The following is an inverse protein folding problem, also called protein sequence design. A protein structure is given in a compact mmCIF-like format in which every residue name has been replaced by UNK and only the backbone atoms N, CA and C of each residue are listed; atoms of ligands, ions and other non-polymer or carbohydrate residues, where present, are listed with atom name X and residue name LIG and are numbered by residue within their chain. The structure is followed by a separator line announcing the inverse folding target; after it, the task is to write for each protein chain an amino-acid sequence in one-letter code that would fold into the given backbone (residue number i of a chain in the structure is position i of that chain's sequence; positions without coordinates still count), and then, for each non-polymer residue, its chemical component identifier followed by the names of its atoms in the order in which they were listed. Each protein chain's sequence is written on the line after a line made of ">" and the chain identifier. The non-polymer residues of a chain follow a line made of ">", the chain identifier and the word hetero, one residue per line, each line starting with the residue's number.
data_IF_906815634589
#
_entry.id   IF_906815634589
#
_cell.length_a   1.000
_cell.length_b   1.000
_cell.length_c   1.000
_cell.angle_alpha   90.00
_cell.angle_beta   90.00
_cell.angle_gamma   90.00
#
_symmetry.space_group_name_H-M   'P 1'
#
loop_
_entity.id
_entity.type
_entity.pdbx_description
1 polymer ?
#
# COMPACT_ATOMS: atom_id res chain seq x y z
N UNK A 1 -27.26 21.76 -6.92
CA UNK A 1 -27.23 20.29 -8.11
C UNK A 1 -26.31 19.41 -7.22
N UNK A 2 -27.01 18.44 -6.72
CA UNK A 2 -26.08 17.58 -5.75
C UNK A 2 -25.43 16.59 -5.96
N UNK A 3 -24.19 16.43 -5.87
CA UNK A 3 -23.25 15.27 -6.46
C UNK A 3 -23.76 14.10 -6.31
N UNK A 4 -24.46 13.83 -5.92
CA UNK A 4 -25.31 12.57 -6.06
C UNK A 4 -25.79 12.18 -7.14
N UNK A 5 -26.00 13.28 -7.95
CA UNK A 5 -26.89 12.97 -9.24
C UNK A 5 -26.02 13.01 -10.12
N UNK A 6 -24.88 13.05 -10.54
CA UNK A 6 -23.51 12.91 -11.04
C UNK A 6 -22.89 11.54 -11.13
N UNK A 7 -22.81 11.04 -10.27
CA UNK A 7 -22.59 9.43 -9.66
C UNK A 7 -23.24 8.25 -10.19
N UNK A 8 -24.62 9.10 -10.79
CA UNK A 8 -25.13 8.17 -10.95
C UNK A 8 -24.97 7.95 -13.31
N UNK A 9 -24.46 8.81 -13.89
CA UNK A 9 -24.40 8.98 -15.27
C UNK A 9 -22.87 8.50 -15.64
N UNK A 10 -22.12 7.98 -15.22
CA UNK A 10 -20.78 7.63 -15.82
C UNK A 10 -20.57 6.50 -16.17
N UNK A 11 -21.74 5.76 -16.98
CA UNK A 11 -21.44 4.64 -17.97
C UNK A 11 -21.29 4.57 -19.26
N UNK A 12 -19.87 5.01 -19.83
CA UNK A 12 -19.71 4.88 -21.01
C UNK A 12 -18.21 4.50 -21.32
N UNK A 13 -17.69 3.84 -22.06
CA UNK A 13 -16.27 3.93 -22.87
C UNK A 13 -15.52 3.64 -21.93
N UNK A 14 -14.58 1.86 -21.81
CA UNK A 14 -13.67 1.47 -22.55
C UNK A 14 -12.44 1.32 -21.55
N UNK A 15 -12.08 -0.03 -21.49
CA UNK A 15 -11.00 -0.96 -22.33
C UNK A 15 -9.92 -0.26 -21.82
N UNK A 16 -8.72 -1.22 -21.63
CA UNK A 16 -7.61 -1.13 -20.41
C UNK A 16 -5.64 -1.30 -20.27
N UNK A 17 -5.39 -1.12 -18.92
CA UNK A 17 -4.60 -2.05 -18.54
C UNK A 17 -2.72 -2.16 -18.40
N UNK A 18 -2.13 -2.16 -17.57
CA UNK A 18 -1.91 -3.06 -16.45
C UNK A 18 -1.33 -2.18 -14.84
N UNK A 19 -2.07 -2.51 -13.84
CA UNK A 19 -1.35 -2.88 -12.35
C UNK A 19 -0.40 -4.15 -12.64
N UNK A 20 0.75 -3.85 -12.11
CA UNK A 20 1.60 -5.36 -11.86
C UNK A 20 0.42 -6.23 -10.88
N UNK A 21 0.14 -7.13 -11.66
CA UNK A 21 -0.64 -8.60 -11.21
C UNK A 21 0.52 -9.36 -10.97
N UNK A 22 0.59 -9.91 -10.04
CA UNK A 22 -0.56 -10.93 -9.40
C UNK A 22 -0.28 -11.63 -10.45
N UNK A 23 -0.37 -11.47 -11.59
CA UNK A 23 -0.47 -12.38 -12.73
C UNK A 23 1.01 -13.56 -12.68
N UNK A 24 0.69 -14.46 -11.49
CA UNK A 24 1.65 -15.83 -11.31
C UNK A 24 1.66 -16.24 -12.86
N UNK A 25 2.76 -16.19 -13.50
CA UNK A 25 3.26 -16.73 -14.44
C UNK A 25 4.56 -17.47 -13.78
N UNK A 26 4.17 -19.00 -13.91
CA UNK A 26 4.22 -19.78 -13.57
C UNK A 26 5.36 -20.37 -14.57
N UNK A 27 6.14 -19.41 -15.24
CA UNK A 27 7.12 -20.19 -16.02
C UNK A 27 8.35 -19.86 -15.46
N UNK A 28 8.61 -18.87 -13.88
CA UNK A 28 9.97 -18.97 -13.23
C UNK A 28 10.74 -19.74 -12.85
N UNK A 29 11.94 -19.87 -12.36
CA UNK A 29 12.40 -21.14 -12.12
C UNK A 29 12.11 -22.07 -10.80
N UNK A 30 11.06 -21.81 -10.09
CA UNK A 30 10.44 -23.01 -8.92
C UNK A 30 9.32 -23.63 -9.74
N UNK A 31 9.21 -23.92 -10.83
CA UNK A 31 8.01 -24.56 -11.47
C UNK A 31 8.26 -25.92 -11.82
N UNK A 32 7.43 -26.84 -11.19
CA UNK A 32 7.60 -28.37 -10.80
C UNK A 32 6.29 -28.91 -11.86
N UNK A 33 6.38 -29.28 -13.17
CA UNK A 33 5.58 -29.95 -13.67
C UNK A 33 5.22 -32.07 -13.09
N UNK A 34 4.34 -32.15 -12.58
CA UNK A 34 3.58 -33.15 -12.16
C UNK A 34 2.59 -33.67 -13.08
N UNK A 35 2.85 -34.69 -14.04
CA UNK A 35 2.02 -34.86 -15.09
C UNK A 35 2.12 -34.33 -16.24
N UNK A 36 1.32 -34.34 -17.31
CA UNK A 36 1.36 -33.58 -18.40
C UNK A 36 0.51 -32.36 -18.27
N UNK A 37 -0.63 -31.87 -17.72
CA UNK A 37 -1.53 -31.09 -17.54
C UNK A 37 -0.97 -30.02 -15.71
N UNK A 38 -0.38 -30.16 -14.89
CA UNK A 38 -0.06 -29.70 -13.79
C UNK A 38 1.05 -28.96 -13.31
N UNK A 39 0.94 -27.68 -12.52
CA UNK A 39 2.31 -27.19 -11.87
C UNK A 39 1.90 -26.24 -11.17
N UNK A 40 3.21 -26.81 -10.63
CA UNK A 40 3.48 -26.30 -9.34
C UNK A 40 4.56 -25.56 -8.94
N UNK A 41 4.09 -23.84 -8.29
CA UNK A 41 5.12 -22.98 -8.49
C UNK A 41 4.91 -22.42 -6.81
N UNK A 42 6.09 -22.53 -6.72
CA UNK A 42 6.69 -21.57 -5.05
C UNK A 42 6.84 -19.99 -5.73
N UNK A 43 6.98 -19.35 -5.37
CA UNK A 43 7.31 -17.92 -5.47
C UNK A 43 6.99 -16.95 -3.99
N UNK A 44 7.79 -16.08 -3.82
CA UNK A 44 7.98 -15.02 -2.48
C UNK A 44 8.58 -13.88 -2.63
N UNK A 45 8.53 -13.38 -1.13
CA UNK A 45 9.18 -12.27 -0.69
C UNK A 45 9.86 -11.91 0.56
N UNK A 46 11.03 -11.70 0.51
CA UNK A 46 11.76 -11.71 1.88
C UNK A 46 12.18 -10.43 2.40
N UNK A 47 12.05 -9.45 3.31
CA UNK A 47 12.45 -8.30 4.26
C UNK A 47 13.43 -8.72 5.20
N UNK A 48 14.56 -8.70 5.12
CA UNK A 48 15.42 -8.80 6.65
C UNK A 48 16.46 -7.87 7.42
N UNK A 49 15.78 -6.77 7.67
CA UNK A 49 16.89 -5.64 8.23
C UNK A 49 17.53 -6.15 9.02
N UNK A 50 18.69 -5.76 9.48
CA UNK A 50 19.45 -5.31 11.05
C UNK A 50 20.12 -3.90 10.90
N UNK A 51 19.23 -3.26 12.02
CA UNK A 51 19.94 -2.45 12.39
C UNK A 51 20.46 -2.58 13.31
N UNK A 52 22.11 -1.74 12.72
CA UNK A 52 23.42 -1.50 13.76
C UNK A 52 23.58 -0.13 14.05
N UNK A 53 22.80 0.54 15.22
CA UNK A 53 23.33 1.28 16.21
C UNK A 53 24.22 1.29 16.91
N UNK A 54 24.75 2.28 17.80
CA UNK A 54 26.02 2.31 18.54
C UNK A 54 25.26 1.99 20.00
N UNK A 55 23.80 1.88 19.93
CA UNK A 55 22.79 1.61 21.22
C UNK A 55 22.18 0.10 20.38
N UNK A 56 22.26 -0.84 21.77
CA UNK A 56 21.62 -1.89 20.98
C UNK A 56 20.05 -2.03 21.07
N UNK A 57 19.70 -1.39 20.36
CA UNK A 57 18.12 -1.41 20.16
C UNK A 57 17.61 -0.70 18.77
N UNK A 58 16.48 -1.24 18.83
CA UNK A 58 15.76 -0.27 17.56
C UNK A 58 15.67 0.76 17.53
N UNK A 59 16.06 1.71 16.19
CA UNK A 59 15.71 2.80 15.77
C UNK A 59 14.37 3.48 16.18
N UNK A 60 14.35 4.51 17.19
CA UNK A 60 13.14 5.29 17.36
C UNK A 60 12.93 6.10 16.34
N UNK A 61 11.79 6.12 15.07
CA UNK A 61 11.82 6.74 14.29
C UNK A 61 10.38 7.36 14.07
N UNK A 62 9.96 8.56 13.43
CA UNK A 62 8.10 8.76 12.79
C UNK A 62 7.64 8.08 11.51
N UNK A 63 8.64 7.72 10.84
CA UNK A 63 8.53 6.72 10.29
C UNK A 63 8.68 5.54 9.93
N UNK A 64 9.00 4.33 11.18
CA UNK A 64 9.29 3.06 11.13
C UNK A 64 7.98 2.25 11.17
N UNK A 65 6.75 2.87 11.80
CA UNK A 65 5.84 1.68 11.53
C UNK A 65 4.87 2.05 10.43
N UNK A 66 4.77 0.83 10.15
CA UNK A 66 3.69 1.18 8.29
C UNK A 66 2.34 1.27 8.59
N UNK A 67 1.90 1.01 9.85
CA UNK A 67 0.29 1.66 9.52
C UNK A 67 -0.02 2.66 10.60
N UNK A 68 0.89 3.16 11.66
CA UNK A 68 0.81 3.99 12.86
C UNK A 68 1.61 5.28 12.10
N UNK A 69 2.19 5.08 11.01
CA UNK A 69 3.46 6.29 11.10
C UNK A 69 2.40 7.29 9.72
N UNK A 70 1.56 6.48 9.36
CA UNK A 70 0.52 7.07 8.03
C UNK A 70 1.24 8.14 7.14
N UNK A 71 0.94 9.31 6.71
CA UNK A 71 0.97 10.02 5.69
C UNK A 71 2.97 10.38 6.17
N UNK A 72 3.46 10.22 7.45
CA UNK A 72 4.81 10.06 7.12
C UNK A 72 5.71 8.74 6.80
N UNK A 73 5.06 7.80 6.90
CA UNK A 73 5.58 6.65 6.39
C UNK A 73 6.84 7.41 5.08
N UNK A 74 8.18 6.83 5.42
CA UNK A 74 8.43 7.59 3.66
C UNK A 74 9.65 6.02 3.29
N UNK A 75 9.39 4.29 4.35
CA UNK A 75 10.12 3.76 3.80
C UNK A 75 11.96 3.76 3.83
N UNK A 76 12.17 4.01 4.34
CA UNK A 76 13.85 4.05 4.67
C UNK A 76 13.81 3.25 5.80
N UNK A 77 13.23 3.07 6.36
CA UNK A 77 13.21 1.97 7.55
C UNK A 77 12.06 1.14 7.65
N UNK A 78 12.39 0.16 7.10
CA UNK A 78 10.86 -1.21 6.73
C UNK A 78 11.24 -2.63 7.54
N UNK A 79 10.22 -2.74 8.70
CA UNK A 79 10.47 -3.84 9.59
C UNK A 79 10.54 -4.95 8.67
N UNK A 80 10.76 -6.25 9.43
CA UNK A 80 10.79 -7.35 8.69
C UNK A 80 9.67 -8.26 7.94
N UNK A 81 9.75 -8.39 6.96
CA UNK A 81 8.52 -8.67 6.65
C UNK A 81 8.48 -10.24 5.33
N UNK A 82 7.86 -11.10 5.34
CA UNK A 82 8.08 -12.26 4.33
C UNK A 82 6.42 -12.59 3.64
N UNK A 83 6.61 -13.24 2.36
CA UNK A 83 5.68 -14.06 2.05
C UNK A 83 5.64 -14.78 1.51
N UNK A 84 5.13 -15.92 1.36
CA UNK A 84 5.12 -16.93 0.85
C UNK A 84 4.30 -17.47 0.16
N UNK A 85 4.27 -17.84 -1.33
CA UNK A 85 3.05 -18.49 -1.87
C UNK A 85 3.02 -19.75 -2.78
N UNK A 86 2.19 -20.64 -2.28
CA UNK A 86 2.17 -21.86 -3.17
C UNK A 86 0.84 -21.78 -4.03
N UNK A 87 1.37 -21.89 -5.10
CA UNK A 87 0.31 -22.33 -6.48
C UNK A 87 0.15 -23.07 -7.24
N UNK A 88 -1.11 -23.61 -7.45
CA UNK A 88 -1.17 -25.01 -8.10
C UNK A 88 -1.98 -24.74 -9.18
N UNK A 89 -1.70 -25.24 -10.29
CA UNK A 89 -2.15 -24.88 -11.67
C UNK A 89 -2.86 -25.84 -12.60
N UNK A 90 -4.13 -26.46 -13.09
CA UNK A 90 -4.19 -27.53 -13.66
C UNK A 90 -5.10 -26.91 -15.00
N UNK A 91 -4.68 -26.74 -16.10
CA UNK A 91 -5.71 -26.44 -16.92
C UNK A 91 -5.69 -24.55 -16.91
N UNK A 92 -7.06 -24.45 -17.25
CA UNK A 92 -7.33 -23.27 -17.10
C UNK A 92 -7.68 -22.79 -15.58
N UNK A 93 -7.81 -23.66 -14.37
CA UNK A 93 -7.99 -23.46 -12.83
C UNK A 93 -6.63 -23.58 -12.08
N UNK A 94 -6.45 -22.21 -11.72
CA UNK A 94 -5.53 -22.15 -10.15
C UNK A 94 -5.95 -22.15 -8.76
N UNK A 95 -4.92 -23.01 -8.05
CA UNK A 95 -5.24 -22.85 -6.51
C UNK A 95 -4.06 -22.13 -6.10
N UNK A 96 -4.22 -20.95 -5.11
CA UNK A 96 -3.12 -20.56 -4.36
C UNK A 96 -3.09 -20.38 -2.66
N UNK A 97 -2.28 -20.59 -1.49
CA UNK A 97 -2.22 -20.21 -0.47
C UNK A 97 -1.14 -19.45 -0.35
N UNK A 98 -1.84 -18.39 0.20
CA UNK A 98 -0.32 -17.43 0.90
C UNK A 98 -0.15 -17.34 2.14
N UNK A 99 1.10 -17.29 2.72
CA UNK A 99 1.65 -17.31 3.84
C UNK A 99 2.07 -16.44 4.09
N UNK A 100 2.30 -15.71 5.15
CA UNK A 100 2.36 -14.33 5.26
C UNK A 100 3.34 -14.47 7.22
N UNK A 101 4.57 -13.48 7.10
CA UNK A 101 4.97 -13.47 8.71
C UNK A 101 5.73 -12.48 8.78
N UNK A 102 5.64 -11.74 10.40
CA UNK A 102 6.47 -10.31 10.53
C UNK A 102 6.92 -10.16 11.96
N UNK A 103 8.09 -9.03 12.54
CA UNK A 103 8.17 -9.37 13.93
C UNK A 103 8.48 -10.94 14.06
N UNK A 104 10.07 -11.12 13.13
CA UNK A 104 10.44 -12.42 13.38
C UNK A 104 10.90 -12.36 14.97
N UNK A 105 10.95 -13.86 15.31
CA UNK A 105 10.92 -14.55 16.42
C UNK A 105 12.84 -14.27 16.66
N UNK A 106 13.02 -13.61 17.72
CA UNK A 106 14.48 -13.99 17.93
C UNK A 106 15.03 -14.34 18.61
N UNK A 107 16.34 -15.09 19.47
CA UNK A 107 16.22 -16.09 20.64
C UNK A 107 15.82 -15.26 22.10
N UNK A 108 16.00 -13.81 22.00
CA UNK A 108 15.04 -13.25 23.08
C UNK A 108 13.84 -12.93 23.48
N UNK A 109 12.66 -13.05 22.04
CA UNK A 109 11.36 -13.06 22.40
C UNK A 109 10.75 -14.14 21.36
N UNK A 110 10.08 -14.66 21.83
CA UNK A 110 9.38 -15.56 21.06
C UNK A 110 7.95 -15.06 20.41
N UNK A 111 7.54 -14.13 19.08
CA UNK A 111 6.70 -13.74 19.16
C UNK A 111 5.52 -14.88 18.37
N UNK A 112 4.92 -15.53 18.61
CA UNK A 112 4.35 -16.56 17.74
C UNK A 112 3.17 -16.54 17.35
N UNK A 113 2.50 -15.46 17.56
CA UNK A 113 1.09 -14.54 16.92
C UNK A 113 1.52 -13.72 16.00
N UNK A 114 2.74 -13.45 15.73
CA UNK A 114 3.24 -12.76 14.57
C UNK A 114 3.74 -13.75 13.56
N UNK A 115 3.97 -15.18 13.54
CA UNK A 115 4.47 -15.62 13.12
C UNK A 115 3.73 -17.11 12.52
N UNK A 116 3.92 -17.28 10.85
CA UNK A 116 2.74 -18.25 10.32
C UNK A 116 1.53 -18.29 10.25
N UNK A 117 0.53 -17.59 9.29
CA UNK A 117 -0.66 -17.94 9.29
C UNK A 117 -1.19 -17.41 7.48
N UNK A 118 -2.09 -19.06 7.38
CA UNK A 118 -2.94 -18.75 6.00
C UNK A 118 -3.61 -17.10 5.55
N UNK A 119 -2.95 -16.33 5.41
CA UNK A 119 -3.41 -14.73 5.06
C UNK A 119 -4.27 -14.97 3.79
N UNK A 120 -3.91 -15.57 2.85
CA UNK A 120 -4.66 -15.76 1.50
C UNK A 120 -4.57 -17.27 1.13
N UNK A 121 -5.98 -17.34 0.26
CA UNK A 121 -6.31 -18.59 0.02
C UNK A 121 -7.58 -18.76 -1.04
N UNK A 122 -7.25 -19.03 -2.30
CA UNK A 122 -7.99 -18.52 -3.32
C UNK A 122 -8.21 -19.89 -4.73
N UNK A 123 -9.04 -20.13 -5.32
CA UNK A 123 -9.11 -20.70 -6.49
C UNK A 123 -9.91 -19.89 -7.74
N UNK A 124 -9.03 -19.55 -8.71
CA UNK A 124 -9.23 -18.98 -9.74
C UNK A 124 -9.73 -20.00 -10.95
N UNK A 125 -10.78 -19.42 -11.83
CA UNK A 125 -10.56 -19.99 -13.14
C UNK A 125 -10.43 -19.14 -14.24
N UNK A 126 -9.31 -19.03 -15.11
CA UNK A 126 -8.42 -17.98 -15.84
C UNK A 126 -9.55 -18.22 -17.05
N UNK A 127 -10.88 -19.15 -17.60
CA UNK A 127 -11.45 -19.20 -18.93
C UNK A 127 -12.69 -19.69 -17.96
N UNK A 128 -13.14 -19.31 -17.21
CA UNK A 128 -14.65 -19.14 -16.78
C UNK A 128 -15.98 -19.89 -18.07
N UNK A 129 -16.06 -21.09 -17.51
CA UNK A 129 -17.59 -21.51 -18.64
C UNK A 129 -17.01 -21.34 -19.69
N UNK A 130 -15.51 -21.70 -19.98
CA UNK A 130 -14.39 -21.92 -21.57
C UNK A 130 -14.35 -20.24 -22.51
N UNK A 131 -15.36 -19.59 -21.80
CA UNK A 131 -14.54 -18.12 -22.61
C UNK A 131 -13.76 -17.33 -22.17
N UNK A 132 -12.77 -17.38 -23.21
CA UNK A 132 -11.55 -16.06 -23.23
C UNK A 132 -12.71 -14.36 -23.25
N UNK A 133 -12.33 -13.99 -22.72
CA UNK A 133 -11.15 -13.62 -21.18
C UNK A 133 -11.79 -13.00 -20.27
N UNK A 134 -12.50 -14.09 -19.94
CA UNK A 134 -13.18 -14.13 -18.39
C UNK A 134 -12.98 -15.13 -17.37
N UNK A 135 -11.81 -14.28 -16.29
CA UNK A 135 -11.76 -15.11 -15.18
C UNK A 135 -12.50 -14.64 -13.71
N UNK A 136 -12.45 -15.26 -12.73
CA UNK A 136 -12.87 -15.99 -11.96
C UNK A 136 -12.23 -16.12 -10.95
N UNK A 137 -12.44 -15.53 -9.32
CA UNK A 137 -11.49 -15.99 -8.10
C UNK A 137 -12.39 -16.08 -7.21
N UNK A 138 -12.05 -17.06 -6.55
CA UNK A 138 -13.17 -17.49 -5.33
C UNK A 138 -12.10 -17.72 -4.37
N UNK A 139 -12.48 -17.33 -2.68
CA UNK A 139 -11.84 -16.88 -1.72
C UNK A 139 -11.17 -15.77 -0.99
N UNK A 140 -10.14 -16.29 -0.49
CA UNK A 140 -9.46 -14.98 0.53
C UNK A 140 -8.56 -14.81 0.00
N UNK A 141 -8.42 -13.37 -0.73
CA UNK A 141 -7.35 -12.47 -1.81
C UNK A 141 -7.51 -10.95 -1.18
N UNK A 142 -5.99 -10.17 -1.60
CA UNK A 142 -6.24 -8.85 -1.81
C UNK A 142 -5.27 -8.10 -3.16
N UNK A 143 -6.93 -7.43 -3.47
CA UNK A 143 -6.19 -7.06 -4.66
C UNK A 143 -5.79 -5.25 -4.04
N UNK A 144 -4.81 -5.22 -4.74
CA UNK A 144 -4.15 -3.64 -4.45
C UNK A 144 -4.16 -2.95 -5.96
N UNK A 145 -4.73 -1.99 -5.76
CA UNK A 145 -5.05 -0.65 -7.02
C UNK A 145 -4.08 1.02 -6.30
N UNK A 146 -3.28 1.13 -7.61
CA UNK A 146 -2.59 2.92 -7.32
C UNK A 146 -1.69 2.42 -6.20
N UNK A 147 -0.85 1.44 -6.27
CA UNK A 147 0.61 0.85 -5.57
C UNK A 147 1.27 2.20 -5.94
N UNK A 148 2.00 2.31 -4.91
CA UNK A 148 3.19 3.63 -4.81
C UNK A 148 4.50 3.34 -3.92
N UNK A 149 4.64 2.53 -5.09
CA UNK A 149 6.15 1.79 -4.30
C UNK A 149 7.25 2.50 -3.01
N UNK A 150 7.30 3.78 -3.63
CA UNK A 150 8.76 4.88 -2.99
C UNK A 150 7.99 4.92 -1.12
N UNK A 151 6.93 5.04 -1.39
CA UNK A 151 6.33 5.13 0.05
C UNK A 151 5.29 3.24 0.12
N UNK A 152 5.60 2.74 -0.39
CA UNK A 152 4.83 1.50 -0.34
C UNK A 152 3.37 1.70 -0.43
N UNK A 153 2.49 1.98 -0.48
CA UNK A 153 1.18 2.43 0.04
C UNK A 153 0.12 2.32 -1.13
N UNK A 154 -0.90 2.41 -1.05
CA UNK A 154 -2.03 2.36 -2.32
C UNK A 154 -3.10 3.30 -2.40
N UNK A 155 -2.87 4.16 -3.37
CA UNK A 155 -3.60 5.50 -3.75
C UNK A 155 -5.45 5.26 -3.70
N UNK A 156 -6.07 4.07 -4.02
CA UNK A 156 -6.93 3.66 -3.96
C UNK A 156 -7.47 2.34 -3.20
N UNK A 157 -6.45 1.65 -2.79
CA UNK A 157 -6.68 0.69 -1.51
C UNK A 157 -6.10 -0.04 -1.54
N UNK A 158 -5.34 -1.33 -0.80
CA UNK A 158 -5.55 -2.77 -1.13
C UNK A 158 -6.82 -3.50 -0.20
N UNK A 159 -7.47 -4.34 -0.88
CA UNK A 159 -8.62 -4.84 0.31
C UNK A 159 -8.20 -6.36 0.60
N UNK A 160 -8.80 -6.47 2.01
CA UNK A 160 -8.80 -7.34 2.99
C UNK A 160 -9.70 -8.40 2.53
N UNK A 161 -10.38 -9.20 1.92
CA UNK A 161 -11.36 -10.08 1.81
C UNK A 161 -11.73 -11.24 1.51
N UNK A 162 -13.01 -11.98 2.20
CA UNK A 162 -13.16 -13.17 1.70
C UNK A 162 -14.39 -12.89 0.78
N UNK A 163 -14.05 -13.56 -0.51
CA UNK A 163 -15.23 -13.20 -1.80
C UNK A 163 -15.04 -13.64 -2.67
N UNK A 164 -15.44 -12.85 -4.28
CA UNK A 164 -15.49 -13.43 -5.65
C UNK A 164 -15.06 -12.16 -6.06
N UNK A 165 -13.94 -12.59 -7.26
CA UNK A 165 -14.13 -11.59 -8.57
C UNK A 165 -13.78 -11.48 -9.64
N UNK A 166 -14.34 -11.02 -10.36
CA UNK A 166 -14.73 -11.69 -11.61
C UNK A 166 -13.42 -10.11 -12.63
N UNK A 167 -12.83 -11.10 -13.82
CA UNK A 167 -12.20 -9.96 -14.50
C UNK A 167 -12.19 -9.93 -15.97
N UNK A 168 -12.32 -9.23 -16.81
CA UNK A 168 -12.55 -10.03 -18.26
C UNK A 168 -11.27 -8.80 -18.35
N UNK A 169 -10.59 -9.68 -19.65
CA UNK A 169 -9.48 -9.01 -20.33
C UNK A 169 -9.69 -8.30 -21.97
N UNK A 170 -10.04 -6.77 -21.78
CA UNK A 170 -10.80 -6.71 -23.22
C UNK A 170 -9.53 -6.16 -24.81
N UNK A 171 -8.00 -7.09 -24.03
CA UNK A 171 -7.44 -7.10 -25.68
C UNK A 171 -6.92 -5.69 -25.52
N UNK A 172 -5.42 -5.72 -26.33
CA UNK A 172 -4.65 -4.84 -26.71
C UNK A 172 -3.72 -3.87 -25.19
N UNK A 173 -3.90 -4.82 -24.52
CA UNK A 173 -3.90 -4.20 -22.70
C UNK A 173 -4.85 -4.07 -21.52
N UNK A 174 -6.36 -4.09 -22.61
CA UNK A 174 -7.68 -4.17 -21.83
C UNK A 174 -8.00 -5.17 -20.54
N UNK A 175 -9.10 -4.56 -19.91
CA UNK A 175 -9.67 -5.26 -18.63
C UNK A 175 -10.20 -4.48 -17.67
N UNK A 176 -11.54 -4.98 -17.59
CA UNK A 176 -12.48 -4.50 -16.40
C UNK A 176 -12.41 -5.83 -15.47
N UNK A 177 -12.34 -5.20 -13.96
CA UNK A 177 -12.66 -6.09 -13.15
C UNK A 177 -13.55 -5.66 -11.99
N UNK A 178 -14.15 -6.61 -11.58
CA UNK A 178 -15.27 -5.95 -10.27
C UNK A 178 -15.12 -7.52 -9.12
N UNK A 179 -15.43 -6.93 -7.80
CA UNK A 179 -15.21 -8.06 -6.94
C UNK A 179 -16.00 -7.36 -5.68
N UNK A 180 -16.42 -8.60 -4.97
CA UNK A 180 -17.63 -8.24 -3.99
C UNK A 180 -16.79 -9.49 -2.80
N UNK A 181 -16.83 -9.10 -1.39
CA UNK A 181 -16.90 -9.66 -0.50
C UNK A 181 -16.75 -9.33 0.87
N UNK A 182 -16.35 -9.46 2.06
CA UNK A 182 -16.24 -8.97 3.58
C UNK A 182 -15.18 -9.95 4.47
N UNK A 183 -14.95 -8.68 5.42
CA UNK A 183 -14.12 -8.98 6.14
C UNK A 183 -14.70 -9.32 7.47
N UNK A 184 -14.24 -10.02 8.10
CA UNK A 184 -15.29 -10.66 9.76
C UNK A 184 -15.17 -8.95 10.89
N UNK A 185 -16.06 -9.05 11.58
CA UNK A 185 -15.63 -8.23 12.51
C UNK A 185 -15.15 -8.79 13.80
N UNK A 186 -14.57 -7.44 14.25
CA UNK A 186 -13.88 -7.30 14.90
C UNK A 186 -14.01 -6.59 16.63
N UNK A 187 -14.85 -7.59 17.39
CA UNK A 187 -16.25 -6.85 17.85
C UNK A 187 -15.59 -6.14 19.22
N UNK A 188 -14.30 -6.56 19.80
CA UNK A 188 -13.29 -6.58 20.78
C UNK A 188 -13.06 -5.16 20.71
N UNK A 189 -12.81 -4.76 19.21
CA UNK A 189 -12.76 -3.15 18.76
C UNK A 189 -13.92 -2.37 18.09
N UNK A 190 -15.07 -2.83 18.73
CA UNK A 190 -15.99 -2.18 18.35
C UNK A 190 -16.10 -1.96 16.43
N UNK A 191 -15.92 -2.58 16.35
CA UNK A 191 -15.83 -2.76 14.32
C UNK A 191 -16.79 -4.07 14.23
N UNK A 192 -17.81 -3.83 13.31
CA UNK A 192 -18.87 -4.37 12.45
C UNK A 192 -18.36 -5.19 11.20
N UNK A 193 -19.55 -6.46 10.71
CA UNK A 193 -18.63 -7.24 10.02
C UNK A 193 -18.83 -6.07 8.65
N UNK A 194 -18.14 -6.05 7.71
CA UNK A 194 -17.35 -5.10 6.85
C UNK A 194 -17.25 -5.72 5.86
N UNK A 195 -18.51 -5.57 4.76
CA UNK A 195 -18.61 -5.87 3.20
C UNK A 195 -17.81 -4.89 2.30
N UNK A 196 -17.00 -5.49 1.12
CA UNK A 196 -16.67 -4.78 0.21
C UNK A 196 -17.04 -5.09 -0.87
N UNK A 197 -16.92 -3.92 -1.84
CA UNK A 197 -17.43 -4.15 -2.95
C UNK A 197 -16.38 -3.10 -4.03
N UNK A 198 -15.83 -3.23 -5.10
CA UNK A 198 -14.82 -2.95 -6.18
C UNK A 198 -15.03 -3.36 -7.82
N UNK A 199 -15.34 -2.08 -8.30
CA UNK A 199 -15.00 -1.95 -9.65
C UNK A 199 -13.53 -1.09 -10.09
N UNK A 200 -12.75 -2.04 -11.03
CA UNK A 200 -11.79 -1.53 -11.60
C UNK A 200 -11.56 -1.39 -12.68
N UNK A 201 -11.14 -0.44 -13.78
CA UNK A 201 -10.04 -0.71 -15.46
C UNK A 201 -9.31 0.42 -15.95
N UNK A 202 -9.06 -0.16 -16.94
CA UNK A 202 -8.02 1.21 -17.66
C UNK A 202 -8.53 1.24 -19.10
N UNK A 203 -7.70 2.34 -19.78
CA UNK A 203 -7.20 1.51 -21.39
C UNK A 203 -5.78 2.10 -21.70
N UNK A 204 -5.05 1.27 -22.48
CA UNK A 204 -4.00 1.79 -23.26
C UNK A 204 -3.74 2.46 -24.47
N UNK A 205 -3.91 3.55 -24.24
CA UNK A 205 -3.89 4.66 -25.48
C UNK A 205 -2.57 4.97 -25.45
N UNK A 206 -1.95 4.57 -26.70
CA UNK A 206 -0.93 4.38 -27.25
C UNK A 206 0.23 3.94 -26.50
N UNK A 207 1.22 4.66 -25.32
CA UNK A 207 2.01 4.36 -24.45
C UNK A 207 1.47 4.43 -23.23
N UNK A 208 0.28 5.39 -22.54
CA UNK A 208 -0.36 5.45 -21.44
C UNK A 208 -1.29 4.43 -21.24
N UNK A 209 -1.41 3.99 -20.15
CA UNK A 209 -2.42 3.56 -19.56
C UNK A 209 -2.88 4.15 -18.70
N UNK A 210 -4.63 4.31 -19.28
CA UNK A 210 -5.32 5.37 -18.09
C UNK A 210 -6.06 4.18 -17.41
N UNK A 211 -6.33 4.44 -15.96
CA UNK A 211 -7.00 3.42 -15.08
C UNK A 211 -8.21 4.34 -14.31
N UNK A 212 -9.12 3.80 -14.16
CA UNK A 212 -10.64 4.41 -12.84
C UNK A 212 -10.80 3.33 -12.03
N UNK A 213 -11.41 3.47 -11.11
CA UNK A 213 -11.28 2.88 -9.51
C UNK A 213 -12.75 3.75 -8.90
N UNK A 214 -13.76 2.24 -8.51
CA UNK A 214 -14.10 2.46 -7.30
C UNK A 214 -14.32 1.56 -6.76
N UNK A 215 -13.96 2.06 -5.08
CA UNK A 215 -14.09 1.22 -3.92
C UNK A 215 -15.47 1.13 -2.86
N UNK A 216 -16.10 0.60 -2.57
CA UNK A 216 -16.91 0.67 -1.61
C UNK A 216 -16.54 -0.11 -0.31
N UNK A 217 -17.05 0.24 1.10
CA UNK A 217 -16.73 -0.31 2.18
C UNK A 217 -17.72 -0.33 3.26
N UNK A 218 -18.31 -0.63 3.45
CA UNK A 218 -19.32 -0.16 4.86
C UNK A 218 -19.99 -1.48 5.84
N UNK A 219 -20.35 -1.02 6.87
CA UNK A 219 -20.88 -1.87 8.00
C UNK A 219 -22.34 -1.46 8.40
N UNK A 220 -23.30 -2.69 8.45
CA UNK A 220 -24.88 -2.19 9.11
C UNK A 220 -25.18 -3.33 10.29
N UNK A 221 -24.10 -3.36 10.92
CA UNK A 221 -23.95 -4.19 11.74
C UNK A 221 -23.80 -3.54 12.97
N UNK A 222 -25.17 -3.04 13.49
CA UNK A 222 -25.24 -1.82 14.56
C UNK A 222 -26.21 -3.23 15.89
N UNK A 223 -25.33 -3.08 16.99
CA UNK A 223 -25.86 -4.84 17.58
C UNK A 223 -26.02 -3.72 19.22
N UNK A 224 -27.52 -4.13 19.94
CA UNK A 224 -28.42 -3.69 20.86
C UNK A 224 -26.80 -3.25 22.03
N UNK A 225 -26.09 -4.39 22.20
CA UNK A 225 -25.24 -4.36 23.81
C UNK A 225 -23.49 -3.91 23.15
N UNK A 226 -23.24 -3.25 21.82
CA UNK A 226 -21.89 -2.83 21.15
C UNK A 226 -22.26 -1.72 20.65
N UNK A 227 -21.12 -0.86 20.72
CA UNK A 227 -21.04 1.02 20.62
C UNK A 227 -21.20 0.64 18.52
N UNK A 228 -21.32 -0.35 18.15
CA UNK A 228 -20.67 -0.06 16.32
C UNK A 228 -22.06 0.66 16.09
N UNK A 229 -21.76 1.00 14.98
CA UNK A 229 -22.67 2.16 14.41
C UNK A 229 -22.74 1.73 12.99
N UNK A 230 -23.54 1.88 12.03
CA UNK A 230 -23.62 2.14 10.27
C UNK A 230 -22.43 3.05 9.98
N UNK A 231 -21.95 2.07 9.33
CA UNK A 231 -20.59 3.19 8.86
C UNK A 231 -20.18 2.89 6.93
N UNK A 232 -19.45 4.09 6.42
CA UNK A 232 -19.42 3.78 4.89
C UNK A 232 -18.17 4.46 4.94
N UNK A 233 -17.14 4.16 3.74
CA UNK A 233 -15.91 5.06 2.97
C UNK A 233 -16.26 4.49 1.61
N UNK A 234 -16.16 5.42 0.82
CA UNK A 234 -16.02 5.10 -0.54
C UNK A 234 -14.58 5.92 -1.08
N UNK A 235 -14.16 5.18 -1.95
CA UNK A 235 -13.20 5.43 -3.07
C UNK A 235 -13.01 6.14 -4.52
N UNK A 236 -13.07 6.72 -4.64
CA UNK A 236 -13.19 7.26 -6.36
C UNK A 236 -11.69 7.47 -6.61
N UNK A 237 -11.45 7.05 -8.05
CA UNK A 237 -9.77 8.15 -8.00
C UNK A 237 -9.38 7.06 -9.61
N UNK A 238 -8.62 7.86 -10.48
CA UNK A 238 -8.07 7.37 -11.42
C UNK A 238 -6.14 8.05 -11.61
N UNK A 239 -6.15 7.48 -12.57
CA UNK A 239 -4.47 6.71 -12.76
C UNK A 239 -3.85 7.10 -14.56
N UNK A 240 -2.58 7.42 -14.86
CA UNK A 240 -2.09 7.63 -15.53
C UNK A 240 -0.80 6.73 -15.47
N UNK A 241 -0.17 5.84 -16.53
CA UNK A 241 0.92 5.80 -16.22
C UNK A 241 1.58 5.74 -18.01
N UNK A 242 2.58 5.90 -18.10
CA UNK A 242 3.06 6.08 -19.68
C UNK A 242 4.53 5.37 -19.63
N UNK A 243 4.90 5.34 -20.40
CA UNK A 243 5.45 4.49 -21.08
C UNK A 243 6.82 5.43 -21.46
N UNK A 244 8.10 5.99 -21.30
CA UNK A 244 9.06 6.86 -21.63
C UNK A 244 9.63 6.55 -22.79
N UNK A 245 10.05 7.43 -23.55
CA UNK A 245 10.69 6.71 -24.88
C UNK A 245 11.86 5.76 -24.62
N UNK A 246 11.72 5.15 -25.46
CA UNK A 246 13.02 4.06 -25.71
C UNK A 246 13.17 3.26 -24.15
N UNK A 247 14.17 3.12 -23.34
CA UNK A 247 14.74 2.10 -22.38
C UNK A 247 14.64 3.03 -20.97
N UNK A 248 14.09 4.31 -21.25
CA UNK A 248 14.28 5.36 -20.51
C UNK A 248 12.68 5.43 -19.50
N UNK A 249 12.57 4.52 -18.68
CA UNK A 249 11.72 4.02 -17.81
C UNK A 249 9.89 4.40 -17.90
N UNK A 250 9.62 4.98 -16.94
CA UNK A 250 8.19 5.57 -17.11
C UNK A 250 7.75 6.35 -15.92
N UNK A 251 6.57 6.72 -16.17
CA UNK A 251 5.91 7.82 -15.30
C UNK A 251 4.59 7.93 -14.93
N UNK A 252 4.32 7.80 -14.05
CA UNK A 252 2.80 7.74 -12.93
C UNK A 252 2.41 8.76 -12.35
N UNK A 253 1.07 9.14 -12.44
CA UNK A 253 0.08 10.07 -11.55
C UNK A 253 -0.93 9.66 -11.50
N UNK A 254 -1.84 9.67 -10.29
CA UNK A 254 -2.89 9.96 -9.93
C UNK A 254 -3.57 10.34 -8.96
N UNK A 255 -5.00 10.32 -9.05
CA UNK A 255 -5.61 11.20 -8.54
C UNK A 255 -6.81 10.43 -6.96
N UNK A 256 -6.93 10.46 -5.89
CA UNK A 256 -8.40 9.96 -5.69
C UNK A 256 -9.07 11.02 -4.05
N UNK A 257 -10.36 10.83 -4.24
CA UNK A 257 -10.69 11.41 -3.51
C UNK A 257 -11.87 9.53 -2.46
N UNK A 258 -11.70 10.25 -1.18
CA UNK A 258 -12.37 9.30 -0.08
C UNK A 258 -13.65 9.94 0.70
N UNK A 259 -14.67 9.52 0.55
CA UNK A 259 -15.72 9.79 1.51
C UNK A 259 -16.03 9.03 2.73
N UNK A 260 -16.11 9.73 3.44
CA UNK A 260 -15.80 8.66 4.74
C UNK A 260 -16.98 8.97 6.22
N UNK A 261 -17.82 8.08 6.42
CA UNK A 261 -18.90 8.28 7.26
C UNK A 261 -18.65 7.61 8.51
N UNK A 262 -18.30 7.73 9.75
CA UNK A 262 -18.26 6.92 11.29
C UNK A 262 -17.44 5.76 10.71
N UNK A 263 -16.26 5.95 10.17
CA UNK A 263 -15.16 5.02 9.41
C UNK A 263 -14.70 4.00 10.92
N UNK A 264 -14.26 4.66 11.90
CA UNK A 264 -14.26 3.98 13.17
C UNK A 264 -14.84 2.33 13.59
N UNK A 265 -15.90 2.38 13.00
CA UNK A 265 -16.57 0.99 12.79
C UNK A 265 -16.56 -0.37 11.55
N UNK A 266 -15.77 0.22 10.86
CA UNK A 266 -15.21 -0.48 9.67
C UNK A 266 -14.34 -1.33 9.89
N UNK A 267 -14.59 -2.55 9.90
CA UNK A 267 -13.86 -3.90 10.29
C UNK A 267 -12.29 -3.66 9.30
N UNK A 268 -10.66 -4.24 9.09
CA UNK A 268 -10.04 -3.63 8.04
C UNK A 268 -10.34 -4.56 6.97
N UNK A 269 -11.41 -4.04 5.91
CA UNK A 269 -11.83 -4.68 4.76
C UNK A 269 -10.90 -3.62 3.62
N UNK A 270 -10.39 -2.80 3.95
CA UNK A 270 -9.65 -1.76 2.86
C UNK A 270 -8.72 -1.03 3.56
N UNK A 271 -7.24 -1.28 3.24
CA UNK A 271 -6.28 -0.16 3.36
C UNK A 271 -5.67 0.83 2.51
N UNK A 272 -5.62 1.79 2.92
CA UNK A 272 -5.24 3.24 2.45
C UNK A 272 -4.27 4.16 2.97
N UNK A 273 -3.26 4.57 2.17
CA UNK A 273 -2.60 5.67 2.79
C UNK A 273 -2.22 5.23 3.91
N UNK A 274 -1.45 3.86 4.32
CA UNK A 274 -0.94 3.63 5.64
C UNK A 274 -1.89 3.30 6.62
N UNK A 275 -3.23 2.93 6.30
CA UNK A 275 -4.16 3.31 7.50
C UNK A 275 -5.11 1.66 7.36
N UNK A 276 -4.88 1.05 8.24
CA UNK A 276 -5.96 -0.72 8.31
C UNK A 276 -6.93 -0.09 8.65
N UNK A 277 -7.75 -0.48 7.73
CA UNK A 277 -9.55 -0.32 7.72
C UNK A 277 -9.76 1.12 8.59
N UNK A 278 -11.30 1.11 8.74
CA UNK A 278 -11.09 2.51 9.31
C UNK A 278 -10.79 3.12 10.32
N UNK A 279 -10.57 2.84 11.81
CA UNK A 279 -10.04 2.80 12.65
C UNK A 279 -8.61 3.41 12.29
N UNK A 280 -7.40 3.03 11.25
CA UNK A 280 -6.16 3.78 11.08
C UNK A 280 -6.45 4.80 10.17
N UNK A 281 -7.36 4.67 9.33
CA UNK A 281 -7.51 6.19 8.70
C UNK A 281 -8.16 6.98 9.57
N UNK A 282 -8.87 7.00 10.80
CA UNK A 282 -9.30 7.93 11.48
C UNK A 282 -8.27 8.54 12.35
N UNK A 283 -7.41 7.61 12.96
CA UNK A 283 -6.11 7.57 13.97
C UNK A 283 -5.02 8.73 13.21
N UNK A 284 -4.87 8.14 11.51
CA UNK A 284 -4.12 8.84 10.41
C UNK A 284 -4.74 10.23 10.22
N UNK A 285 -5.85 10.60 10.04
CA UNK A 285 -6.42 11.78 8.88
C UNK A 285 -7.23 11.95 9.39
N UNK A 286 -8.65 11.61 10.00
CA UNK A 286 -9.92 12.10 10.41
C UNK A 286 -9.98 12.58 12.07
N UNK A 287 -9.11 11.99 12.58
CA UNK A 287 -9.44 11.96 13.97
C UNK A 287 -10.57 10.73 14.51
N UNK A 288 -10.85 11.02 15.86
CA UNK A 288 -11.50 9.67 16.69
C UNK A 288 -13.18 10.56 17.14
N UNK A 289 -13.23 10.61 18.38
CA UNK A 289 -14.36 10.58 19.07
C UNK A 289 -15.03 12.06 18.88
N UNK A 290 -14.36 13.12 18.68
CA UNK A 290 -14.49 14.63 18.22
C UNK A 290 -14.40 15.04 16.74
N UNK A 291 -14.42 14.00 16.15
CA UNK A 291 -14.49 13.64 14.08
C UNK A 291 -15.84 13.32 14.17
N UNK A 292 -16.82 12.86 14.66
CA UNK A 292 -18.05 12.58 14.46
C UNK A 292 -17.73 10.75 13.79
N UNK A 293 -16.63 10.51 14.57
CA UNK A 293 -16.34 8.67 14.57
C UNK A 293 -15.62 8.48 13.61
N UNK A 294 -14.39 9.18 12.67
CA UNK A 294 -13.57 9.25 11.49
C UNK A 294 -14.62 9.86 10.61
N UNK A 295 -15.51 11.09 10.87
CA UNK A 295 -16.13 11.39 9.84
C UNK A 295 -15.46 12.60 8.96
N UNK A 296 -15.44 12.30 7.35
CA UNK A 296 -14.99 13.67 7.20
C UNK A 296 -14.27 12.90 5.14
N UNK A 297 -13.37 13.54 4.97
CA UNK A 297 -13.46 13.13 3.29
C UNK A 297 -11.50 13.86 3.26
N UNK A 298 -11.00 12.82 2.27
CA UNK A 298 -9.52 13.26 1.56
C UNK A 298 -9.79 13.51 0.24
N UNK A 299 -8.99 14.05 -0.17
CA UNK A 299 -8.25 13.99 -1.55
C UNK A 299 -6.98 13.74 -1.84
N UNK A 300 -6.64 12.90 -2.45
CA UNK A 300 -4.93 12.78 -2.56
C UNK A 300 -4.55 12.45 -4.39
N UNK A 301 -3.16 13.70 -4.45
CA UNK A 301 -2.63 12.67 -5.87
C UNK A 301 -1.00 12.82 -5.26
N UNK A 302 -0.98 11.95 -6.35
CA UNK A 302 0.55 11.31 -6.10
C UNK A 302 1.03 10.86 -7.55
N UNK A 303 2.66 11.04 -7.40
CA UNK A 303 3.53 10.90 -8.62
C UNK A 303 4.57 9.82 -8.57
N UNK A 304 4.73 9.28 -9.24
CA UNK A 304 6.19 8.51 -9.24
C UNK A 304 7.04 8.18 -10.86
N UNK A 305 7.85 8.91 -11.16
CA UNK A 305 8.84 8.45 -12.05
C UNK A 305 10.40 8.19 -12.22
N UNK A 306 10.48 6.58 -12.26
CA UNK A 306 11.77 6.52 -12.53
C UNK A 306 12.08 6.22 -13.65
N UNK A 307 13.11 7.24 -14.07
CA UNK A 307 13.64 7.56 -15.57
C UNK A 307 15.33 7.08 -15.15
N UNK A 308 15.85 6.62 -16.17
CA UNK A 308 17.14 6.41 -17.08
C UNK A 308 17.55 7.56 -17.69
N UNK A 309 18.13 8.28 -16.71
CA UNK A 309 18.65 9.53 -17.69
C UNK A 309 20.06 9.24 -18.97
N UNK A 310 21.64 8.59 -18.27
CA UNK A 310 22.37 8.59 -19.35
C UNK A 310 23.51 6.79 -19.13
N UNK A 311 23.03 5.90 -19.64
CA UNK A 311 24.14 5.08 -19.58
C UNK A 311 24.28 4.53 -17.93
N UNK A 312 25.38 4.56 -17.06
CA UNK A 312 24.97 3.92 -15.70
C UNK A 312 23.76 4.70 -15.03
N UNK A 313 23.66 6.13 -15.34
CA UNK A 313 22.34 7.37 -14.20
C UNK A 313 21.34 6.76 -14.64
N UNK A 314 21.01 6.22 -13.35
CA UNK A 314 18.91 7.12 -13.08
C UNK A 314 19.09 7.65 -12.30
N UNK A 315 17.24 8.33 -12.34
CA UNK A 315 17.11 8.80 -11.43
C UNK A 315 15.39 8.54 -10.90
N UNK A 316 14.89 8.62 -9.85
CA UNK A 316 13.53 8.71 -9.65
C UNK A 316 12.95 10.02 -8.69
N UNK A 317 11.53 10.25 -9.23
CA UNK A 317 11.31 11.49 -8.76
C UNK A 317 9.65 10.76 -8.41
N UNK A 318 9.27 11.18 -7.12
CA UNK A 318 8.38 10.91 -6.39
C UNK A 318 7.60 11.77 -5.86
N UNK A 319 6.37 11.54 -5.33
CA UNK A 319 5.41 12.72 -3.98
C UNK A 319 4.09 11.80 -3.65
N UNK A 320 3.67 12.98 -2.96
CA UNK A 320 2.05 12.58 -2.53
C UNK A 320 1.53 13.58 -1.71
N UNK A 321 0.74 14.20 -1.99
CA UNK A 321 -0.08 15.17 -1.55
C UNK A 321 -1.67 14.92 -1.09
N UNK A 322 -2.27 14.69 0.38
CA UNK A 322 -3.14 14.62 0.84
C UNK A 322 -3.99 15.82 1.37
N UNK A 323 -4.92 16.48 1.14
CA UNK A 323 -5.79 17.55 1.92
C UNK A 323 -7.07 16.59 2.15
N UNK A 324 -7.04 16.81 3.69
CA UNK A 324 -8.07 16.55 4.38
C UNK A 324 -9.00 17.34 5.20
N UNK A 325 -10.36 16.99 5.27
CA UNK A 325 -11.78 17.72 5.64
C UNK A 325 -12.12 16.55 6.90
N UNK A 326 -12.04 17.20 7.76
CA UNK A 326 -12.43 16.41 9.18
C UNK A 326 -14.02 17.14 9.91
N UNK A 327 -14.69 16.16 10.46
CA UNK A 327 -15.23 17.17 11.92
C UNK A 327 -14.74 17.57 13.34
N UNK A 328 -13.38 17.05 13.28
CA UNK A 328 -12.58 17.47 14.60
C UNK A 328 -11.84 18.53 13.84
N UNK A 329 -12.86 19.73 14.35
CA UNK A 329 -12.46 21.20 14.05
C UNK A 329 -11.57 21.55 15.73
N UNK A 330 -10.58 22.06 16.20
CA UNK A 330 -9.94 22.62 17.08
C UNK A 330 -8.86 23.39 16.58
N UNK A 331 -10.28 24.64 17.07
CA UNK A 331 -9.41 26.07 16.19
C UNK A 331 -8.05 26.88 16.71
N UNK A 332 -7.82 25.88 18.12
CA UNK A 332 -6.79 27.04 18.93
C UNK A 332 -5.68 26.01 18.81
N UNK A 333 -5.90 24.95 18.09
CA UNK A 333 -4.49 23.72 18.63
C UNK A 333 -4.20 23.11 17.23
N UNK A 334 -3.30 23.33 16.05
CA UNK A 334 -3.32 22.78 14.61
C UNK A 334 -2.46 21.42 15.02
N UNK A 335 -2.21 21.02 16.25
CA UNK A 335 -1.83 19.64 16.46
C UNK A 335 -3.09 18.65 16.63
N UNK A 336 -3.94 18.83 17.28
CA UNK A 336 -5.25 18.18 17.96
C UNK A 336 -6.57 18.67 16.48
N UNK A 337 -6.17 19.88 15.86
CA UNK A 337 -6.73 19.94 14.46
C UNK A 337 -6.80 19.37 13.68
N UNK A 338 -7.83 18.59 12.93
CA UNK A 338 -7.76 17.34 11.64
C UNK A 338 -8.77 18.24 10.61
N UNK A 339 -9.04 18.83 10.49
CA UNK A 339 -9.96 19.68 9.91
C UNK A 339 -8.84 20.42 8.64
N UNK A 340 -9.38 20.70 7.24
CA UNK A 340 -8.60 21.44 6.57
C UNK A 340 -6.82 21.45 6.59
N UNK A 341 -6.68 19.87 6.35
CA UNK A 341 -5.17 19.68 6.92
C UNK A 341 -4.14 19.46 5.35
N UNK A 342 -3.14 20.23 5.07
CA UNK A 342 -2.41 19.07 3.94
C UNK A 342 -1.40 19.16 4.14
N UNK A 343 -1.38 17.96 4.16
CA UNK A 343 0.09 16.98 4.16
C UNK A 343 0.46 16.41 2.51
N UNK A 344 1.95 17.17 2.93
CA UNK A 344 3.08 16.77 1.32
C UNK A 344 3.65 15.87 1.84
N UNK A 345 4.55 15.30 1.15
CA UNK A 345 5.63 14.82 0.83
C UNK A 345 5.82 14.63 -0.72
N UNK A 346 7.42 14.70 -0.75
CA UNK A 346 7.99 14.42 -2.09
C UNK A 346 9.60 13.70 -1.91
N UNK A 347 10.37 13.30 -2.62
CA UNK A 347 11.87 12.41 -2.63
C UNK A 347 11.68 12.70 -4.17
N UNK A 348 13.73 12.24 -4.02
CA UNK A 348 14.22 11.68 -5.24
C UNK A 348 15.16 11.69 -4.68
N UNK A 349 15.45 10.00 -6.17
CA UNK A 349 16.84 9.19 -5.29
C UNK A 349 17.97 9.17 -6.79
N UNK A 350 18.23 9.77 -7.21
CA UNK A 350 19.30 9.56 -8.01
C UNK A 350 20.03 8.38 -7.99
N UNK A 351 20.33 7.25 -8.31
CA UNK A 351 21.41 6.17 -8.68
C UNK A 351 22.52 5.87 -9.70
N UNK A 352 23.64 5.34 -9.26
CA UNK A 352 24.76 5.38 -10.14
C UNK A 352 24.88 3.59 -10.33
N UNK A 353 25.25 2.80 -11.13
CA UNK A 353 25.86 1.46 -11.26
C UNK A 353 27.20 1.69 -11.44
N UNK A 354 27.93 1.73 -10.12
CA UNK A 354 29.43 1.21 -10.36
C UNK A 354 29.84 0.31 -10.67
N UNK A 355 29.19 -0.46 -11.30
CA UNK A 355 29.29 -1.93 -11.86
C UNK A 355 28.21 -3.12 -11.91
N UNK A 356 28.59 -3.85 -12.39
CA UNK A 356 27.67 -4.96 -12.49
C UNK A 356 26.83 -5.30 -11.17
N UNK A 357 28.19 -5.59 -10.15
CA UNK A 357 27.85 -5.90 -8.88
C UNK A 357 27.17 -4.77 -7.75
N UNK A 358 27.57 -3.55 -8.08
CA UNK A 358 27.20 -2.34 -7.14
C UNK A 358 26.85 -1.25 -7.62
N UNK A 359 25.38 -0.81 -6.87
CA UNK A 359 24.72 0.67 -7.27
C UNK A 359 25.06 1.25 -6.17
N UNK A 360 25.26 2.59 -6.64
CA UNK A 360 25.01 3.87 -5.38
C UNK A 360 23.94 4.14 -5.57
N UNK A 361 23.44 5.23 -4.56
CA UNK A 361 22.19 5.83 -4.60
C UNK A 361 21.95 6.62 -3.76
N UNK A 362 21.39 7.88 -3.77
CA UNK A 362 21.41 9.08 -2.78
C UNK A 362 19.61 9.23 -2.71
N UNK A 363 19.25 8.92 -1.68
CA UNK A 363 17.82 9.44 -1.64
C UNK A 363 17.23 10.30 -0.64
N UNK A 364 16.89 11.41 -0.96
CA UNK A 364 16.22 12.41 0.07
C UNK A 364 14.20 12.27 -0.32
N UNK A 365 13.97 12.68 0.97
CA UNK A 365 12.76 12.73 1.63
C UNK A 365 12.12 13.79 2.54
N UNK A 366 11.09 14.82 1.51
CA UNK A 366 10.60 16.24 2.49
C UNK A 366 8.76 15.78 2.77
N UNK A 367 8.82 15.64 4.21
CA UNK A 367 7.43 15.28 4.54
C UNK A 367 7.25 16.03 5.17
N UNK A 368 6.01 17.04 4.93
CA UNK A 368 5.57 17.93 5.83
C UNK A 368 3.76 17.49 6.05
N UNK A 369 3.73 17.09 7.87
CA UNK A 369 2.43 16.80 7.73
C UNK A 369 1.66 17.85 8.14
N UNK A 370 1.89 18.97 8.12
CA UNK A 370 0.60 20.21 7.94
C UNK A 370 1.10 21.08 7.17
N UNK A 371 0.93 21.73 5.91
CA UNK A 371 1.75 22.57 5.39
C UNK A 371 1.29 23.97 5.71
N UNK A 372 0.62 24.08 6.49
CA UNK A 372 0.10 25.27 7.45
C UNK A 372 1.15 25.87 8.85
N UNK A 373 1.70 24.42 8.89
CA UNK A 373 2.99 24.16 10.36
C UNK A 373 4.00 23.25 10.15
N UNK A 374 4.94 24.16 9.02
CA UNK A 374 6.22 23.68 8.68
C UNK A 374 6.93 23.02 10.27
N UNK A 375 6.90 23.71 11.14
CA UNK A 375 7.33 22.61 12.46
C UNK A 375 7.11 21.49 12.33
N UNK A 376 6.00 21.55 11.89
CA UNK A 376 5.17 19.61 11.93
C UNK A 376 5.64 19.33 10.60
N UNK A 377 7.21 19.11 10.31
CA UNK A 377 7.86 18.48 9.16
C UNK A 377 10.26 17.98 9.69
N UNK A 378 9.77 16.76 8.99
CA UNK A 378 10.93 16.34 8.93
C UNK A 378 11.29 16.36 7.11
N UNK A 379 13.14 15.94 7.36
CA UNK A 379 13.74 15.85 5.69
C UNK A 379 14.66 14.27 6.22
N UNK A 380 14.42 13.27 5.63
CA UNK A 380 15.94 12.26 5.78
C UNK A 380 16.40 12.72 4.54
N UNK A 381 18.04 12.21 4.25
CA UNK A 381 18.96 12.27 3.24
C UNK A 381 19.69 10.38 3.68
N UNK A 382 19.24 9.88 2.83
CA UNK A 382 19.72 8.75 2.82
C UNK A 382 20.59 8.06 1.79
N UNK A 383 22.40 7.78 1.65
CA UNK A 383 22.93 7.29 0.74
C UNK A 383 22.92 5.34 1.02
N UNK A 384 22.47 4.50 0.13
CA UNK A 384 22.36 3.40 0.04
C UNK A 384 23.69 3.06 -0.91
N UNK A 385 24.64 1.78 -0.89
CA UNK A 385 24.91 0.89 -1.52
C UNK A 385 24.43 -0.66 -1.79
N UNK A 386 24.24 -0.80 -2.93
CA UNK A 386 23.34 -1.97 -2.87
C UNK A 386 24.26 -3.06 -4.10
N UNK A 387 23.63 -4.13 -3.32
CA UNK A 387 24.85 -5.04 -4.07
C UNK A 387 23.77 -6.69 -4.70
N UNK A 388 23.14 -6.70 -6.16
CA UNK A 388 22.52 -7.24 -6.66
C UNK A 388 22.61 -8.70 -6.14
N UNK A 389 21.92 -9.57 -6.23
CA UNK A 389 21.96 -10.84 -5.79
C UNK A 389 21.26 -11.33 -7.62
N UNK A 390 21.80 -11.51 -8.45
CA UNK A 390 21.41 -11.45 -9.58
C UNK A 390 19.89 -11.10 -10.16
N UNK A 391 19.21 -11.90 -10.18
CA UNK A 391 17.29 -11.46 -10.76
C UNK A 391 16.90 -11.82 -9.54
N UNK A 392 17.11 -12.21 -8.08
CA UNK A 392 16.57 -12.80 -7.19
C UNK A 392 16.39 -12.08 -6.10
N UNK A 393 17.29 -10.75 -5.66
CA UNK A 393 17.44 -9.92 -4.78
C UNK A 393 18.25 -8.88 -4.62
N UNK A 394 18.59 -8.39 -3.61
CA UNK A 394 19.90 -7.69 -3.28
C UNK A 394 20.43 -7.24 -1.85
N UNK A 395 21.42 -7.06 -1.84
CA UNK A 395 21.55 -6.64 -0.36
C UNK A 395 22.15 -5.07 -0.37
N UNK A 396 22.21 -4.61 1.12
CA UNK A 396 22.87 -2.92 1.03
C UNK A 396 22.74 -2.67 2.50
N UNK A 397 23.65 -1.65 2.58
CA UNK A 397 24.15 -0.98 3.66
C UNK A 397 23.03 0.63 3.29
N UNK A 398 22.79 0.90 4.32
CA UNK A 398 22.18 2.49 4.20
C UNK A 398 22.47 3.08 5.71
N UNK A 399 22.77 4.73 5.41
CA UNK A 399 23.13 5.38 6.45
C UNK A 399 21.55 6.21 6.05
N UNK A 400 20.81 6.77 7.08
CA UNK A 400 20.10 7.82 6.74
C UNK A 400 20.51 9.03 7.96
N UNK A 401 20.53 10.16 7.75
CA UNK A 401 20.21 11.28 8.51
C UNK A 401 18.82 12.01 8.54
N UNK A 402 18.06 11.89 9.76
CA UNK A 402 16.68 13.08 9.70
C UNK A 402 17.09 14.29 9.95
N UNK A 403 16.84 15.34 9.44
CA UNK A 403 16.05 16.58 10.25
C UNK A 403 15.10 16.86 10.91
N UNK A 404 14.64 16.73 11.87
CA UNK A 404 12.90 16.82 12.33
C UNK A 404 12.72 18.40 12.54
N UNK A 405 11.32 19.42 12.64
CA UNK A 405 11.43 20.16 12.84
C UNK A 405 11.06 20.05 14.08
N UNK A 406 10.24 21.27 15.36
CA UNK A 406 11.06 21.55 16.58
C UNK A 406 9.17 20.72 17.00
N UNK A 407 8.16 20.33 16.43
CA UNK A 407 6.99 19.92 16.60
C UNK A 407 6.87 18.45 16.00
N UNK A 408 8.06 18.13 15.87
CA UNK A 408 8.17 16.20 15.55
C UNK A 408 8.25 15.43 16.60
N UNK A 409 7.50 13.97 17.22
CA UNK A 409 7.98 13.99 18.61
C UNK A 409 6.97 12.78 17.76
N UNK A 410 7.66 11.26 19.12
CA UNK A 410 7.07 10.17 18.60
C UNK A 410 6.23 10.04 19.29
N UNK A 411 4.97 9.18 18.71
CA UNK A 411 3.75 8.92 19.73
C UNK A 411 3.30 8.65 20.73
N UNK A 412 2.89 8.96 21.93
CA UNK A 412 2.82 8.27 23.18
C UNK A 412 2.48 6.94 23.03
N UNK A 413 3.56 6.26 24.04
CA UNK A 413 2.84 4.62 24.15
C UNK A 413 3.93 4.47 23.09
N UNK A 414 4.29 5.07 22.25
CA UNK A 414 5.39 4.19 21.08
C UNK A 414 6.71 3.43 21.81
N UNK A 415 7.19 4.43 22.25
CA UNK A 415 8.58 4.32 23.18
C UNK A 415 8.00 4.57 24.65
N UNK A 416 8.45 3.67 25.79
CA UNK A 416 8.50 4.26 26.92
C UNK A 416 9.23 5.94 27.37
N UNK A 417 8.59 6.50 27.90
CA UNK A 417 9.76 7.52 28.37
C UNK A 417 10.76 8.60 27.46
N UNK A 418 10.34 8.15 26.03
CA UNK A 418 11.10 8.98 25.50
C UNK A 418 10.11 9.37 24.65
N UNK A 419 10.47 10.99 23.72
CA UNK A 419 9.65 11.84 22.79
C UNK A 419 10.61 11.71 21.45
N UNK A 420 11.57 12.02 21.55
CA UNK A 420 12.43 12.36 20.66
C UNK A 420 12.81 11.11 19.93
N UNK A 421 12.54 11.83 18.24
CA UNK A 421 13.11 10.54 17.26
C UNK A 421 14.74 10.57 17.43
N UNK A 422 15.04 9.38 16.97
CA UNK A 422 16.57 9.42 16.75
C UNK A 422 16.87 9.58 15.06
N UNK A 423 17.93 10.46 15.39
CA UNK A 423 18.37 11.81 14.20
C UNK A 423 19.55 10.98 12.97
N UNK A 424 19.85 9.46 13.28
CA UNK A 424 20.94 9.16 12.28
C UNK A 424 20.81 7.37 12.92
N UNK A 425 20.79 6.86 11.47
CA UNK A 425 20.20 5.22 11.85
C UNK A 425 20.77 4.75 10.30
N UNK A 426 21.81 3.49 10.77
CA UNK A 426 22.49 2.57 9.70
C UNK A 426 21.54 1.41 9.73
N UNK A 427 21.18 0.80 8.40
CA UNK A 427 20.94 -0.26 8.19
C UNK A 427 21.45 -0.95 7.11
N UNK A 428 21.46 -2.49 7.45
CA UNK A 428 22.32 -3.60 6.48
C UNK A 428 20.68 -4.48 6.25
N UNK A 429 20.29 -4.74 5.11
CA UNK A 429 19.35 -5.43 4.54
C UNK A 429 19.30 -6.38 3.71
N UNK A 430 19.07 -7.84 3.42
CA UNK A 430 18.82 -8.48 2.72
C UNK A 430 17.21 -8.40 2.08
N UNK A 431 17.12 -8.33 0.66
CA UNK A 431 15.87 -8.72 -0.22
C UNK A 431 15.94 -9.68 -0.76
N UNK A 432 14.95 -10.09 -0.84
CA UNK A 432 14.71 -11.58 -1.44
C UNK A 432 13.36 -11.59 -2.52
N UNK A 433 13.29 -11.95 -3.50
CA UNK A 433 11.74 -12.10 -4.60
C UNK A 433 12.19 -13.32 -5.56
N UNK A 434 11.48 -14.20 -5.11
CA UNK A 434 11.64 -15.53 -6.21
C UNK A 434 10.61 -16.10 -6.94
#
# INVERSE_FOLDING_TARGET
>A
MTLRAAIAAGCAALAAAPAAADTGDVTGAGAVTAGVDTVFALHGYARMPLSLEATPREPWLIDNDYYLSGFAYTRLYEPDWSELFLTVRRGDYRAQFGLFASLYSDYATTELENQLGIAQASVAADRFLGQAPLSVELGVFWDRFGYLEPYDTYLFGRTHQGGFKLRWDLGDGGYVQAGAGAHRERLQQNQGLTPVAHVAGGYRIGRALVSGYLLRTWTRDKRQLSPIEDGTLWVVGADVRVDLPGDRGWAYAGAAYYDAERVLFLAPALELLHSTGGRGLAENFLGTADSGDGTGSLTTFAVDAPVRIAGPVSARLFGMTTWVRSEQVVPDDPLANKDRRLYVKWGAEPSYALGPHVRASLRYDRVILDFHDAANSFRALSPKLAFPLADWGELFVQYTHYWYGDKIALRPGQVPLESEPDANVFKVQAQAAW
#
